data_IF_573747696633
#
_entry.id   IF_573747696633
#
_cell.length_a   1.000
_cell.length_b   1.000
_cell.length_c   1.000
_cell.angle_alpha   90.00
_cell.angle_beta   90.00
_cell.angle_gamma   90.00
#
_symmetry.space_group_name_H-M   'P 1'
#
loop_
_entity.id
_entity.type
_entity.pdbx_description
1 polymer ?
#
# COMPACT_ATOMS: atom_id res chain seq x y z
N UNK A 1 4.33 2.28 -21.86
CA UNK A 1 3.41 3.56 -22.41
C UNK A 1 3.80 3.46 -23.72
N UNK A 2 3.03 3.40 -24.42
CA UNK A 2 3.01 3.31 -26.16
C UNK A 2 3.59 2.00 -26.51
N UNK A 3 5.07 1.97 -27.13
CA UNK A 3 5.73 1.01 -27.59
C UNK A 3 7.17 1.06 -25.90
N UNK A 4 6.80 1.48 -25.33
CA UNK A 4 8.35 1.66 -24.57
C UNK A 4 7.87 0.86 -22.89
N UNK A 5 9.03 -0.16 -22.23
CA UNK A 5 8.57 -0.68 -21.56
C UNK A 5 9.43 -0.03 -20.08
N UNK A 6 8.98 -0.30 -19.17
CA UNK A 6 8.90 1.03 -18.10
C UNK A 6 9.60 -0.65 -16.59
N UNK A 7 10.56 -0.51 -16.31
CA UNK A 7 10.88 -0.82 -15.32
C UNK A 7 11.07 -0.16 -13.95
N UNK A 8 10.54 -0.69 -12.66
CA UNK A 8 10.45 0.64 -11.46
C UNK A 8 9.19 0.85 -11.34
N UNK A 9 8.71 1.17 -10.53
CA UNK A 9 7.31 1.82 -10.28
C UNK A 9 7.99 3.28 -10.16
N UNK A 10 9.07 3.61 -9.63
CA UNK A 10 9.47 5.38 -9.39
C UNK A 10 9.93 5.76 -10.52
N UNK A 11 10.08 4.88 -11.58
CA UNK A 11 10.11 5.55 -12.91
C UNK A 11 8.84 5.43 -13.74
N UNK A 12 8.19 4.84 -13.24
CA UNK A 12 6.67 4.71 -14.06
C UNK A 12 6.08 6.17 -13.50
N UNK A 13 5.66 6.09 -12.23
CA UNK A 13 5.73 7.32 -11.82
C UNK A 13 6.06 8.79 -12.47
N UNK A 14 7.04 9.11 -12.42
CA UNK A 14 7.51 9.81 -12.94
C UNK A 14 7.60 9.91 -14.51
N UNK A 15 7.46 9.11 -15.31
CA UNK A 15 6.75 9.15 -16.92
C UNK A 15 5.69 9.69 -16.64
N UNK A 16 4.78 8.59 -15.82
CA UNK A 16 3.01 9.10 -16.16
C UNK A 16 2.61 10.96 -15.52
N UNK A 17 3.46 11.13 -14.60
CA UNK A 17 3.39 12.80 -14.18
C UNK A 17 3.85 13.33 -15.05
N UNK A 18 4.79 13.20 -15.92
CA UNK A 18 5.59 14.01 -17.18
C UNK A 18 4.81 13.77 -18.42
N UNK A 19 3.57 13.04 -18.74
CA UNK A 19 2.58 12.81 -19.97
C UNK A 19 1.85 13.11 -19.34
N UNK A 20 1.16 12.80 -18.08
CA UNK A 20 -0.32 13.44 -17.55
C UNK A 20 -0.21 14.07 -16.65
N UNK A 21 0.20 15.29 -16.48
CA UNK A 21 0.64 16.26 -15.42
C UNK A 21 -0.80 16.72 -14.63
N UNK A 22 -1.81 16.33 -15.26
CA UNK A 22 -3.47 16.45 -15.10
C UNK A 22 -4.51 15.23 -15.04
N UNK A 23 -5.00 14.99 -13.55
CA UNK A 23 -4.42 15.15 -12.74
C UNK A 23 -3.61 14.73 -11.88
N UNK A 24 -2.21 15.49 -11.65
CA UNK A 24 -1.00 15.58 -10.91
C UNK A 24 -0.83 14.83 -9.83
N UNK A 25 -0.11 13.37 -9.82
CA UNK A 25 0.30 12.73 -8.43
C UNK A 25 0.95 13.67 -7.17
N UNK A 26 1.29 14.47 -7.62
CA UNK A 26 1.93 15.50 -6.36
C UNK A 26 1.37 17.08 -6.07
N UNK A 27 -0.01 16.85 -5.52
CA UNK A 27 -0.68 18.00 -5.33
C UNK A 27 0.16 19.11 -4.21
N UNK A 28 -0.01 20.36 -4.75
CA UNK A 28 0.14 21.42 -3.81
C UNK A 28 2.11 21.33 -4.14
N UNK A 29 2.83 20.83 -5.19
CA UNK A 29 3.99 20.50 -5.68
C UNK A 29 5.07 20.06 -4.16
N UNK A 30 4.31 19.28 -3.82
CA UNK A 30 4.48 18.20 -2.85
C UNK A 30 5.53 17.25 -2.64
N UNK A 31 6.17 17.22 -3.71
CA UNK A 31 7.08 15.88 -4.55
C UNK A 31 8.13 15.34 -3.27
N UNK A 32 8.62 15.63 -2.45
CA UNK A 32 9.66 15.62 -1.22
C UNK A 32 8.83 14.65 -0.35
N UNK A 33 7.17 15.09 -0.18
CA UNK A 33 6.67 14.85 0.90
C UNK A 33 6.01 13.36 0.22
N UNK A 34 5.65 13.30 -0.78
CA UNK A 34 5.37 11.77 -1.30
C UNK A 34 6.20 11.12 -1.73
N UNK A 35 7.72 11.35 -2.16
CA UNK A 35 8.37 10.48 -2.91
C UNK A 35 9.38 9.97 -1.22
N UNK A 36 9.31 10.69 0.58
CA UNK A 36 9.17 10.17 1.21
C UNK A 36 8.09 9.35 1.84
N UNK A 37 6.51 9.81 1.83
CA UNK A 37 5.82 8.39 2.05
C UNK A 37 5.86 7.07 1.06
N UNK A 38 6.39 7.23 -0.02
CA UNK A 38 6.57 5.82 -0.88
C UNK A 38 8.12 5.25 -0.33
N UNK A 39 8.86 5.94 0.19
CA UNK A 39 10.29 5.16 0.74
C UNK A 39 9.32 4.44 1.92
N UNK A 40 8.88 5.26 2.72
CA UNK A 40 8.38 4.69 4.11
C UNK A 40 7.10 3.44 3.94
N UNK A 41 6.23 3.83 2.78
CA UNK A 41 5.47 2.44 2.82
C UNK A 41 6.04 1.80 1.78
N UNK A 42 6.72 1.32 0.66
CA UNK A 42 7.77 0.50 -0.01
C UNK A 42 8.65 -0.09 0.58
N UNK A 43 9.06 0.65 1.80
CA UNK A 43 10.19 0.26 2.87
C UNK A 43 9.97 -0.85 4.44
N UNK A 44 9.81 -0.03 5.20
CA UNK A 44 9.77 -0.66 6.49
C UNK A 44 8.13 -1.69 6.73
N UNK A 45 7.46 -0.32 6.23
CA UNK A 45 6.10 -0.77 6.79
C UNK A 45 5.66 -1.76 5.58
N UNK A 46 6.15 -2.00 4.22
CA UNK A 46 5.52 -3.17 3.26
C UNK A 46 6.21 -4.41 4.08
N UNK A 47 7.40 -4.27 4.43
CA UNK A 47 7.91 -5.20 5.03
C UNK A 47 7.22 -5.91 5.94
N UNK A 48 6.04 -5.07 7.45
CA UNK A 48 5.92 -5.49 8.31
C UNK A 48 4.73 -6.27 7.51
N UNK A 49 4.07 -5.33 6.71
CA UNK A 49 2.96 -5.93 5.98
C UNK A 49 2.64 -7.16 5.47
N UNK A 50 3.90 -7.53 4.47
CA UNK A 50 3.96 -9.02 3.99
C UNK A 50 4.42 -9.96 4.90
N UNK A 51 5.27 -9.88 6.07
CA UNK A 51 5.74 -10.44 7.21
C UNK A 51 3.91 -10.95 7.37
N UNK A 52 3.30 -10.37 8.22
CA UNK A 52 1.81 -10.09 8.60
C UNK A 52 1.06 -11.15 7.41
N UNK A 53 0.79 -10.58 6.30
CA UNK A 53 0.36 -11.41 5.32
C UNK A 53 0.59 -12.62 4.68
N UNK A 54 1.93 -12.84 5.10
CA UNK A 54 2.49 -14.04 4.16
C UNK A 54 2.19 -15.12 5.64
N UNK A 55 2.44 -14.97 6.82
CA UNK A 55 1.86 -15.75 8.37
C UNK A 55 0.35 -16.26 8.29
N UNK A 56 -0.62 -14.99 7.86
CA UNK A 56 -1.85 -15.55 8.11
C UNK A 56 -2.40 -16.40 6.74
N UNK A 57 -1.48 -16.02 5.51
CA UNK A 57 -2.05 -16.87 4.17
C UNK A 57 -1.36 -18.46 4.32
N UNK A 58 -0.40 -18.49 4.90
CA UNK A 58 0.63 -19.72 5.05
C UNK A 58 0.06 -20.96 4.70
N UNK A 59 -1.11 -21.02 5.90
CA UNK A 59 -1.32 -22.57 5.53
C UNK A 59 -2.63 -22.87 4.70
N UNK A 60 -3.08 -21.77 3.68
CA UNK A 60 -3.62 -21.71 2.78
C UNK A 60 -3.12 -21.76 1.48
N UNK A 61 -1.60 -21.02 1.69
CA UNK A 61 -0.96 -21.22 0.29
C UNK A 61 -0.40 -22.47 -0.03
N UNK A 62 -0.35 -22.30 -1.57
CA UNK A 62 0.82 -23.71 -2.27
C UNK A 62 1.93 -23.69 -1.78
N UNK A 63 2.92 -24.56 -1.57
CA UNK A 63 4.10 -24.69 -1.06
C UNK A 63 4.55 -24.12 -2.70
N UNK A 64 4.73 -24.25 -3.51
CA UNK A 64 5.70 -23.95 -4.71
C UNK A 64 5.12 -22.41 -4.24
N UNK A 65 4.75 -21.80 -4.27
CA UNK A 65 4.07 -20.23 -3.63
C UNK A 65 4.82 -19.94 -3.36
N UNK A 66 4.81 -20.51 -1.96
CA UNK A 66 6.02 -19.60 -0.74
C UNK A 66 7.69 -19.95 -0.94
N UNK A 67 8.03 -21.17 -1.80
CA UNK A 67 8.77 -21.37 -2.43
C UNK A 67 9.78 -20.28 -3.18
N UNK A 68 8.58 -19.76 -4.42
CA UNK A 68 9.00 -18.56 -4.96
C UNK A 68 9.34 -17.39 -4.48
N UNK A 69 7.87 -16.60 -4.10
CA UNK A 69 7.79 -15.56 -3.56
C UNK A 69 8.50 -15.36 -2.05
N UNK A 70 8.69 -16.43 -1.28
CA UNK A 70 9.69 -15.83 0.22
C UNK A 70 10.96 -15.71 -0.56
N UNK A 71 11.57 -16.24 -0.90
CA UNK A 71 13.22 -15.45 -1.11
C UNK A 71 13.33 -14.11 -1.96
N UNK A 72 11.88 -13.91 -2.68
CA UNK A 72 12.12 -12.74 -3.49
C UNK A 72 11.41 -11.31 -2.55
N UNK A 73 10.94 -11.62 -1.15
CA UNK A 73 10.63 -10.84 -0.17
C UNK A 73 11.64 -10.88 0.88
N UNK A 74 12.06 -12.02 1.33
CA UNK A 74 12.85 -12.26 2.35
C UNK A 74 14.35 -12.41 2.67
N UNK A 75 14.92 -12.69 1.03
CA UNK A 75 16.17 -13.12 0.89
C UNK A 75 16.03 -14.50 0.58
N UNK A 76 17.37 -15.16 0.05
CA UNK A 76 17.46 -16.39 0.05
C UNK A 76 17.43 -17.19 1.02
N UNK A 77 18.04 -16.62 2.23
CA UNK A 77 17.86 -17.72 3.59
C UNK A 77 15.96 -17.72 3.60
N UNK A 78 14.96 -17.60 2.99
CA UNK A 78 13.55 -17.43 3.74
C UNK A 78 13.49 -18.67 3.97
N UNK A 79 12.72 -18.28 5.80
CA UNK A 79 12.31 -19.59 6.75
C UNK A 79 10.82 -18.99 6.78
N UNK A 80 9.86 -19.83 6.69
CA UNK A 80 8.68 -19.45 6.96
C UNK A 80 8.57 -19.39 8.23
N UNK A 81 9.30 -20.30 9.49
CA UNK A 81 9.11 -20.18 10.78
C UNK A 81 10.20 -19.20 11.12
N UNK A 82 11.34 -18.78 10.73
CA UNK A 82 11.75 -17.29 10.96
C UNK A 82 10.67 -16.16 10.87
N UNK A 83 9.86 -16.06 9.73
CA UNK A 83 8.86 -15.30 9.63
C UNK A 83 8.13 -14.90 10.73
N UNK A 84 7.54 -16.05 10.89
CA UNK A 84 6.41 -16.28 12.16
C UNK A 84 7.22 -15.76 13.51
N UNK A 85 8.32 -15.90 13.68
CA UNK A 85 9.04 -15.22 14.77
C UNK A 85 8.33 -13.61 15.69
N UNK A 86 8.16 -13.00 14.04
CA UNK A 86 8.46 -11.82 13.58
C UNK A 86 6.83 -11.29 14.17
N UNK A 87 6.13 -12.36 13.54
CA UNK A 87 4.66 -11.70 13.34
C UNK A 87 4.29 -10.77 14.25
N UNK A 88 4.48 -10.80 15.67
CA UNK A 88 4.02 -10.26 16.85
C UNK A 88 4.48 -8.98 16.75
N UNK A 89 5.85 -8.62 16.29
CA UNK A 89 6.31 -6.98 16.31
C UNK A 89 5.96 -6.92 14.78
N UNK A 90 5.87 -7.47 13.90
CA UNK A 90 5.47 -6.47 12.76
C UNK A 90 3.63 -5.90 12.80
N UNK A 91 2.95 -7.04 13.02
CA UNK A 91 1.60 -6.66 13.94
C UNK A 91 1.60 -5.61 14.33
N UNK A 92 1.99 -4.90 15.54
CA UNK A 92 2.57 -3.88 16.38
C UNK A 92 2.31 -2.79 15.89
N UNK A 93 3.79 -2.84 14.79
CA UNK A 93 4.38 -1.85 13.97
C UNK A 93 3.26 -1.66 12.82
N UNK A 94 2.68 -2.18 12.25
CA UNK A 94 1.23 -2.59 11.40
C UNK A 94 0.61 -1.65 11.80
N UNK A 95 -0.17 -1.78 13.01
CA UNK A 95 -1.05 -1.45 14.08
C UNK A 95 -0.49 0.53 14.09
N UNK A 96 0.50 0.95 14.82
CA UNK A 96 0.98 1.74 15.05
C UNK A 96 1.05 3.00 14.03
N UNK A 97 1.38 2.09 12.53
CA UNK A 97 1.77 2.95 11.51
C UNK A 97 0.27 3.46 10.56
N UNK A 98 0.12 2.26 10.76
CA UNK A 98 -1.73 2.37 10.15
C UNK A 98 -2.81 3.09 10.63
N UNK A 99 -2.44 3.46 12.58
CA UNK A 99 -2.86 4.96 13.11
C UNK A 99 -2.38 5.92 12.70
N UNK A 100 -0.94 6.36 12.40
CA UNK A 100 -0.77 7.47 12.08
C UNK A 100 -1.09 7.65 10.55
N UNK A 101 -1.76 7.30 10.05
CA UNK A 101 -2.27 7.60 8.54
C UNK A 101 -3.91 7.90 8.75
N UNK A 102 -4.23 6.97 9.51
CA UNK A 102 -5.84 7.20 10.17
C UNK A 102 -5.83 8.62 10.71
N UNK A 103 -4.97 9.08 11.69
CA UNK A 103 -4.92 10.27 12.57
C UNK A 103 -5.04 11.50 11.45
N UNK A 104 -3.34 11.01 10.59
CA UNK A 104 -3.86 12.04 9.32
C UNK A 104 -5.14 12.37 8.78
N UNK A 105 -5.60 11.37 8.41
CA UNK A 105 -6.93 11.39 7.52
C UNK A 105 -8.34 11.76 8.72
N UNK A 106 -8.42 11.54 9.58
CA UNK A 106 -9.23 12.24 10.03
C UNK A 106 -9.02 13.59 10.33
N UNK A 107 -8.05 14.26 10.35
CA UNK A 107 -7.65 15.63 10.01
C UNK A 107 -7.44 16.32 8.33
N UNK A 108 -7.52 15.43 7.33
CA UNK A 108 -7.59 15.97 6.33
C UNK A 108 -8.20 14.90 5.38
N UNK A 109 -8.70 15.43 4.37
CA UNK A 109 -9.69 13.97 3.15
C UNK A 109 -8.48 13.37 2.60
N UNK A 110 -7.18 13.70 2.50
CA UNK A 110 -6.10 12.87 1.40
C UNK A 110 -4.74 13.08 2.89
N UNK A 111 -4.00 12.26 2.51
CA UNK A 111 -2.77 12.27 2.85
C UNK A 111 -1.73 13.70 2.79
N UNK A 112 -1.62 14.60 1.69
CA UNK A 112 -1.24 15.81 1.46
C UNK A 112 -2.31 16.57 1.77
N UNK A 113 -3.03 16.46 2.02
CA UNK A 113 -4.49 18.01 2.26
C UNK A 113 -5.70 17.86 1.60
N UNK A 114 -6.37 18.39 0.50
CA UNK A 114 -7.50 18.48 0.21
C UNK A 114 -7.91 17.92 -1.59
N UNK A 115 -6.72 17.58 -1.56
CA UNK A 115 -6.93 16.31 -3.26
C UNK A 115 -6.20 15.24 -3.38
N UNK A 116 -6.06 14.13 -3.58
CA UNK A 116 -5.59 12.80 -4.02
C UNK A 116 -4.20 12.97 -4.55
N UNK A 117 -3.47 12.43 -3.97
CA UNK A 117 -1.89 12.05 -4.62
C UNK A 117 -1.51 10.64 -4.62
N UNK A 118 -0.09 10.58 -5.09
CA UNK A 118 0.89 9.41 -4.86
C UNK A 118 0.62 8.69 -3.23
N UNK A 119 0.48 9.32 -1.98
CA UNK A 119 0.81 9.02 -1.07
C UNK A 119 -0.48 8.69 -0.34
N UNK A 120 -1.69 8.56 -0.93
CA UNK A 120 -2.98 8.09 -0.86
C UNK A 120 -3.09 6.26 -1.39
N UNK A 121 -2.50 6.51 -2.53
CA UNK A 121 -2.28 5.40 -3.52
C UNK A 121 -1.48 3.97 -2.46
N UNK A 122 -0.14 5.07 -2.25
CA UNK A 122 0.58 4.07 -1.18
C UNK A 122 0.36 3.42 0.08
N UNK A 123 -0.55 4.58 0.69
CA UNK A 123 -1.35 4.16 1.69
C UNK A 123 -2.23 3.05 1.74
N UNK A 124 -3.52 3.11 0.82
CA UNK A 124 -4.24 2.26 0.28
C UNK A 124 -4.08 0.80 -0.19
N UNK A 125 -2.87 0.81 -1.15
CA UNK A 125 -2.78 -0.60 -1.56
C UNK A 125 -2.09 -1.38 -0.22
N UNK A 126 -1.63 -1.32 0.89
CA UNK A 126 -1.06 -1.84 2.57
C UNK A 126 -2.09 -2.00 3.09
N UNK A 127 -3.19 -1.72 3.26
CA UNK A 127 -4.57 -1.60 3.60
C UNK A 127 -5.19 -2.86 2.63
N UNK A 128 -5.43 -1.96 1.69
CA UNK A 128 -6.12 -3.27 0.71
C UNK A 128 -5.14 -4.95 0.61
N UNK A 129 -4.19 -4.49 0.75
CA UNK A 129 -3.31 -6.18 1.12
C UNK A 129 -3.37 -6.70 1.92
N UNK A 130 -3.51 -6.67 3.31
CA UNK A 130 -4.09 -6.93 4.31
C UNK A 130 -5.80 -6.86 4.70
N UNK A 131 -6.56 -6.11 4.27
CA UNK A 131 -7.69 -6.32 4.39
C UNK A 131 -8.61 -7.64 4.01
N UNK A 132 -8.43 -8.57 3.11
CA UNK A 132 -8.92 -9.36 2.79
C UNK A 132 -8.43 -10.97 2.86
N UNK A 133 -6.98 -10.66 3.72
CA UNK A 133 -6.18 -11.18 3.79
C UNK A 133 -6.08 -12.08 5.34
N UNK A 134 -6.61 -10.64 6.22
CA UNK A 134 -6.77 -11.29 8.06
C UNK A 134 -7.90 -11.57 8.21
N UNK A 135 -8.27 -12.91 9.42
CA UNK A 135 -9.56 -13.21 9.52
C UNK A 135 -10.12 -11.91 9.95
N UNK A 136 -11.39 -12.07 10.18
CA UNK A 136 -12.36 -10.95 10.79
C UNK A 136 -11.72 -10.83 12.50
N UNK A 137 -12.11 -9.44 13.03
CA UNK A 137 -11.54 -9.23 14.05
C UNK A 137 -9.92 -9.35 14.76
N UNK A 138 -9.26 -9.46 13.59
CA UNK A 138 -7.60 -9.78 14.22
C UNK A 138 -7.22 -8.31 13.52
N UNK A 139 -7.58 -7.73 12.51
CA UNK A 139 -7.19 -5.80 12.87
C UNK A 139 -8.62 -5.82 13.37
N UNK A 140 -8.90 -5.49 14.79
CA UNK A 140 -9.49 -4.36 15.14
C UNK A 140 -8.90 -3.39 14.83
N UNK A 141 -9.38 -2.65 13.70
CA UNK A 141 -9.05 -1.35 13.25
C UNK A 141 -9.40 -0.58 14.40
N UNK A 142 -8.86 0.69 14.90
CA UNK A 142 -9.29 1.87 15.42
C UNK A 142 -10.78 1.99 13.83
N UNK A 143 -12.38 1.22 14.91
CA UNK A 143 -13.05 2.40 13.96
C UNK A 143 -13.03 3.45 12.96
N UNK A 144 -12.09 3.37 11.82
CA UNK A 144 -11.88 4.30 11.03
C UNK A 144 -13.17 4.15 10.05
N UNK A 145 -13.78 4.98 10.16
CA UNK A 145 -15.03 5.70 9.07
C UNK A 145 -14.38 6.43 8.22
N UNK A 146 -13.16 6.70 8.19
CA UNK A 146 -12.05 7.60 7.39
C UNK A 146 -11.71 6.87 6.83
N UNK A 147 -11.63 5.15 6.66
CA UNK A 147 -11.03 4.23 5.24
C UNK A 147 -12.29 3.70 5.12
N UNK A 148 -13.09 3.73 5.05
CA UNK A 148 -14.46 3.47 4.95
C UNK A 148 -15.31 4.20 4.10
N UNK A 149 -14.85 5.42 4.25
CA UNK A 149 -15.27 6.84 3.65
C UNK A 149 -14.46 6.94 2.06
N UNK A 150 -13.10 6.85 2.40
CA UNK A 150 -11.97 6.22 1.02
C UNK A 150 -12.84 5.17 0.49
N UNK A 151 -12.86 3.83 1.22
CA UNK A 151 -13.60 2.61 0.25
C UNK A 151 -14.99 3.04 -0.21
N UNK A 152 -16.06 3.77 0.41
CA UNK A 152 -17.39 4.66 -0.46
C UNK A 152 -16.97 5.78 -1.68
N UNK A 153 -16.23 5.59 -1.53
CA UNK A 153 -15.43 6.91 -2.68
C UNK A 153 -14.98 6.07 -3.40
N UNK A 154 -14.73 4.54 -3.68
CA UNK A 154 -14.68 3.56 -4.57
C UNK A 154 -16.02 3.52 -5.70
N UNK A 155 -17.04 4.56 -5.90
CA UNK A 155 -17.17 4.77 -6.84
C UNK A 155 -16.69 4.70 -7.62
N UNK A 156 -16.46 3.62 -9.11
CA UNK A 156 -15.83 3.63 -10.07
C UNK A 156 -15.44 5.01 -10.41
N UNK A 157 -14.27 5.42 -11.08
CA UNK A 157 -14.01 6.42 -11.34
C UNK A 157 -14.49 6.32 -12.43
N UNK A 158 -15.70 6.59 -13.10
CA UNK A 158 -16.45 6.82 -13.86
C UNK A 158 -15.54 7.40 -15.32
N UNK A 159 -14.97 6.06 -16.11
CA UNK A 159 -14.21 6.60 -17.17
C UNK A 159 -15.02 7.41 -18.01
N UNK A 160 -14.86 8.95 -18.47
CA UNK A 160 -15.11 9.67 -18.75
C UNK A 160 -15.21 9.17 -20.51
N UNK A 161 -16.12 8.97 -21.19
CA UNK A 161 -16.13 8.58 -22.39
C UNK A 161 -15.39 8.99 -23.50
N UNK A 162 -14.88 8.00 -23.88
CA UNK A 162 -13.66 8.61 -25.02
C UNK A 162 -14.39 9.13 -25.96
N UNK A 163 -13.94 10.36 -26.50
CA UNK A 163 -14.43 11.29 -27.79
C UNK A 163 -13.60 10.11 -28.62
N UNK A 164 -14.30 9.87 -29.42
CA UNK A 164 -14.21 9.32 -31.00
C UNK A 164 -12.78 10.27 -31.68
#
# INVERSE_FOLDING_TARGET
IGADVYCDTKCIIRELERRFAEPTLFPGGAHGMAWGAGEWTDGPLFQDVVTVALVEMSPTMPPEFLADRGPLYFGANFSLDDIKTRYGECLANVRAQFGWMDDRLAARDFMLGGEPGLPDALAYYLVWFLRDRMAEGRLSWPSSRTWCRGSNASRPLAMAPRKR
#
